data_IF_032262742412
#
_entry.id   IF_032262742412
#
_cell.length_a   1.000
_cell.length_b   1.000
_cell.length_c   1.000
_cell.angle_alpha   90.00
_cell.angle_beta   90.00
_cell.angle_gamma   90.00
#
_symmetry.space_group_name_H-M   'P 1'
#
loop_
_entity.id
_entity.type
_entity.pdbx_description
1 polymer ?
#
# COMPACT_ATOMS: atom_id res chain seq x y z
N UNK A 1 -3.82 2.54 -4.53
CA UNK A 1 -2.39 3.84 -5.21
C UNK A 1 -2.10 4.49 -4.06
N UNK A 2 -0.82 4.57 -3.76
CA UNK A 2 -0.18 5.12 -3.03
C UNK A 2 1.05 5.74 -3.49
N UNK A 3 1.53 6.96 -3.20
CA UNK A 3 2.73 7.20 -3.20
C UNK A 3 3.92 7.45 -2.07
N UNK A 4 4.96 6.61 -2.70
CA UNK A 4 6.06 6.76 -1.82
C UNK A 4 7.42 7.20 -2.59
N UNK A 5 8.32 7.25 -1.60
CA UNK A 5 9.74 8.16 -1.89
C UNK A 5 10.40 6.41 -2.12
N UNK A 6 10.98 6.60 -3.17
CA UNK A 6 12.18 5.28 -3.20
C UNK A 6 13.33 5.86 -2.64
N UNK A 7 14.52 4.68 -2.38
CA UNK A 7 15.60 5.00 -1.60
C UNK A 7 16.38 5.89 -2.11
N UNK A 8 16.31 6.13 -3.39
CA UNK A 8 17.02 7.01 -4.49
C UNK A 8 16.07 8.41 -4.78
N UNK A 9 15.30 8.43 -3.67
CA UNK A 9 14.59 9.88 -3.82
C UNK A 9 13.54 10.27 -4.74
N UNK A 10 13.65 9.04 -5.65
CA UNK A 10 12.19 9.34 -6.52
C UNK A 10 11.08 8.96 -6.06
N UNK A 11 10.29 9.57 -6.38
CA UNK A 11 8.60 9.00 -6.22
C UNK A 11 7.83 8.08 -7.00
N UNK A 12 7.63 7.17 -6.60
CA UNK A 12 6.90 6.56 -7.88
C UNK A 12 5.54 6.26 -7.11
N UNK A 13 4.43 5.94 -7.54
CA UNK A 13 3.01 5.43 -7.35
C UNK A 13 2.79 4.13 -7.07
N UNK A 14 2.50 2.88 -6.32
CA UNK A 14 2.26 2.22 -6.34
C UNK A 14 0.84 1.79 -6.44
N UNK A 15 0.63 0.35 -6.81
CA UNK A 15 -0.99 0.32 -7.01
C UNK A 15 -0.74 -0.78 -5.60
N UNK A 16 -1.65 -0.46 -4.40
CA UNK A 16 -1.75 -1.43 -3.60
C UNK A 16 -2.33 -2.84 -3.84
N UNK A 17 -3.00 -2.88 -5.05
CA UNK A 17 -3.85 -4.22 -4.77
C UNK A 17 -2.72 -5.13 -5.59
N UNK A 18 -1.28 -4.37 -5.72
CA UNK A 18 -0.13 -5.60 -6.44
C UNK A 18 0.75 -5.85 -5.41
N UNK A 19 0.20 -5.42 -3.82
CA UNK A 19 1.65 -5.77 -3.05
C UNK A 19 1.34 -7.02 -2.38
N UNK A 20 2.16 -7.84 -2.36
CA UNK A 20 2.42 -8.84 -1.36
C UNK A 20 2.43 -8.62 -0.14
N UNK A 21 3.83 -8.15 0.13
CA UNK A 21 4.21 -8.09 0.87
C UNK A 21 5.65 -6.88 1.59
N UNK A 22 5.29 -6.10 2.84
CA UNK A 22 5.78 -4.72 3.00
C UNK A 22 7.08 -6.21 4.36
N UNK A 23 8.36 -5.41 4.34
CA UNK A 23 8.98 -6.19 4.75
C UNK A 23 10.08 -5.11 5.20
N UNK A 24 10.72 -4.73 7.00
CA UNK A 24 11.52 -3.74 7.18
C UNK A 24 12.74 -4.83 7.74
N UNK A 25 13.37 -4.05 7.03
CA UNK A 25 15.25 -4.23 7.52
C UNK A 25 15.73 -3.53 8.05
N UNK A 26 16.60 -2.52 7.28
CA UNK A 26 17.12 -1.17 7.32
C UNK A 26 16.10 -0.11 6.44
N UNK A 27 15.60 -0.99 5.60
CA UNK A 27 14.48 0.23 4.98
C UNK A 27 13.22 -0.77 4.24
N UNK A 28 11.76 0.01 4.57
CA UNK A 28 11.10 -0.51 4.04
C UNK A 28 11.58 -1.18 2.86
N UNK A 29 10.63 -3.09 2.02
CA UNK A 29 11.02 -3.43 1.04
C UNK A 29 9.65 -3.93 0.69
N UNK A 30 9.09 -3.01 -0.59
CA UNK A 30 7.44 -3.55 -0.80
C UNK A 30 7.84 -4.91 -2.07
N UNK A 31 7.06 -5.78 -1.56
CA UNK A 31 7.55 -6.96 -2.62
C UNK A 31 5.84 -6.92 -3.29
N UNK A 32 5.91 -6.84 -4.72
CA UNK A 32 4.94 -7.07 -5.55
C UNK A 32 4.73 -8.10 -6.24
N UNK A 33 3.23 -8.34 -6.34
CA UNK A 33 3.07 -9.91 -6.64
C UNK A 33 3.59 -10.34 -8.00
N UNK A 34 4.10 -9.50 -9.13
CA UNK A 34 4.83 -9.67 -9.80
C UNK A 34 6.44 -10.27 -9.62
N UNK A 35 6.42 -10.18 -8.51
CA UNK A 35 8.05 -10.43 -8.55
C UNK A 35 8.79 -9.15 -7.93
N UNK A 36 8.48 -8.07 -8.70
CA UNK A 36 9.80 -7.17 -8.44
C UNK A 36 9.36 -6.42 -6.74
N UNK A 37 10.65 -5.72 -6.44
CA UNK A 37 10.86 -4.86 -4.80
C UNK A 37 10.86 -3.95 -5.23
N UNK A 38 10.50 -3.14 -4.26
CA UNK A 38 10.96 -1.32 -4.32
C UNK A 38 11.14 -1.02 -2.86
N UNK A 39 12.22 -0.46 -2.74
CA UNK A 39 12.86 -0.13 -1.55
C UNK A 39 12.99 1.36 -1.62
N UNK A 40 11.82 1.51 -0.30
CA UNK A 40 11.29 2.30 0.16
C UNK A 40 12.19 3.72 1.21
N UNK A 41 12.59 4.96 1.28
CA UNK A 41 12.77 5.62 2.57
C UNK A 41 11.62 5.84 3.41
N UNK A 42 10.43 5.74 2.99
CA UNK A 42 9.75 5.53 4.44
C UNK A 42 9.58 4.51 5.36
N UNK A 43 9.63 4.88 6.96
CA UNK A 43 9.31 3.54 7.81
C UNK A 43 7.68 2.88 7.33
N UNK A 44 7.69 2.21 8.06
CA UNK A 44 6.55 0.58 7.44
C UNK A 44 5.38 1.62 8.20
N UNK A 45 5.50 2.12 9.51
CA UNK A 45 4.25 2.54 9.82
C UNK A 45 3.45 3.78 8.72
N UNK A 46 4.57 4.63 8.35
CA UNK A 46 3.99 5.23 7.39
C UNK A 46 3.21 4.48 5.90
N UNK A 47 3.52 3.89 5.50
CA UNK A 47 3.37 2.94 4.48
C UNK A 47 2.04 2.38 4.72
N UNK A 48 2.03 1.64 5.91
CA UNK A 48 0.88 1.07 6.45
C UNK A 48 -0.38 2.25 7.04
N UNK A 49 -0.47 3.31 6.92
CA UNK A 49 -0.82 4.10 6.94
C UNK A 49 -1.09 4.41 5.76
N UNK A 50 -0.72 4.68 4.82
CA UNK A 50 -1.07 5.33 3.79
C UNK A 50 -2.37 4.20 3.12
N UNK A 51 -1.22 3.35 3.16
CA UNK A 51 -2.31 1.69 2.54
C UNK A 51 -3.72 1.83 2.74
N UNK A 52 -3.94 1.59 4.78
CA UNK A 52 -4.90 1.98 5.24
C UNK A 52 -5.91 2.93 4.37
N UNK A 53 -5.40 4.04 3.98
CA UNK A 53 -6.05 5.58 4.07
C UNK A 53 -6.86 5.14 3.05
N UNK A 54 -6.05 4.26 1.96
CA UNK A 54 -5.90 4.49 0.70
C UNK A 54 -7.42 3.06 0.30
N UNK A 55 -7.30 2.16 1.06
CA UNK A 55 -8.65 1.12 1.37
C UNK A 55 -9.58 2.46 1.91
N UNK A 56 -9.50 2.85 3.24
CA UNK A 56 -10.84 3.32 3.93
C UNK A 56 -11.34 4.15 2.81
N UNK A 57 -10.69 4.98 1.69
CA UNK A 57 -11.12 5.58 1.27
C UNK A 57 -12.11 4.40 -0.21
N UNK A 58 -11.50 3.98 -0.70
CA UNK A 58 -12.48 3.22 -1.23
C UNK A 58 -13.33 2.43 -1.12
N UNK A 59 -13.40 1.86 0.34
CA UNK A 59 -14.59 1.17 1.53
C UNK A 59 -15.38 2.21 1.75
N UNK A 60 -15.12 3.83 1.71
CA UNK A 60 -16.49 4.54 1.51
C UNK A 60 -17.11 4.59 0.57
N UNK A 61 -16.52 4.51 -0.35
CA UNK A 61 -17.27 4.93 -1.70
C UNK A 61 -17.74 3.65 -1.74
N UNK A 62 -17.66 2.30 -1.73
CA UNK A 62 -18.91 1.45 -1.99
C UNK A 62 -18.78 1.19 -0.85
N UNK A 63 -18.90 1.47 0.36
CA UNK A 63 -20.10 1.75 1.48
C UNK A 63 -21.54 1.92 1.32
N UNK A 64 -21.15 2.67 0.31
CA UNK A 64 -22.65 3.22 0.29
C UNK A 64 -22.94 2.28 -0.42
N UNK A 65 -22.52 1.44 -0.99
CA UNK A 65 -23.06 0.69 -1.82
C UNK A 65 -23.15 -0.74 -0.51
N UNK A 66 -23.13 -0.79 0.13
CA UNK A 66 -23.08 -1.58 0.81
C UNK A 66 -22.39 -2.32 1.52
N UNK A 67 -22.27 -2.02 2.24
CA UNK A 67 -21.79 -2.74 2.89
C UNK A 67 -21.11 -3.63 3.14
N UNK A 68 -20.52 -3.18 3.43
CA UNK A 68 -20.34 -4.26 3.35
C UNK A 68 -19.53 -5.21 3.40
N UNK A 69 -19.17 -5.09 3.63
CA UNK A 69 -18.59 -5.61 3.60
C UNK A 69 -17.49 -5.54 3.28
N UNK A 70 -17.22 -5.72 2.96
CA UNK A 70 -16.74 -5.60 2.80
C UNK A 70 -15.57 -5.99 2.85
N UNK A 71 -15.35 -6.02 2.90
CA UNK A 71 -14.62 -6.92 2.74
C UNK A 71 -13.05 -6.43 2.16
N UNK A 72 -12.63 -6.07 2.32
CA UNK A 72 -11.64 -5.07 2.55
C UNK A 72 -10.29 -6.14 2.83
N UNK A 73 -11.09 -7.19 3.27
CA UNK A 73 -9.88 -7.81 3.50
C UNK A 73 -9.07 -8.43 2.00
N UNK A 74 -9.88 -8.17 1.57
CA UNK A 74 -9.01 -8.30 0.21
C UNK A 74 -8.07 -7.94 -0.09
N UNK A 75 -7.27 -7.93 0.50
CA UNK A 75 -6.08 -6.84 0.11
C UNK A 75 -4.96 -7.77 -0.07
#
# INVERSE_FOLDING_TARGET
MILVKKINQQDIIVNCELIQTIEFSHHAVISLTSGEKIIVDEGPEEIIRKVIEYKRSINSRGLEIRSGNAKIEAI
#
